data_IF_656658915904
#
_entry.id   IF_656658915904
#
_cell.length_a   1.000
_cell.length_b   1.000
_cell.length_c   1.000
_cell.angle_alpha   90.00
_cell.angle_beta   90.00
_cell.angle_gamma   90.00
#
_symmetry.space_group_name_H-M   'P 1'
#
loop_
_entity.id
_entity.type
_entity.pdbx_description
1 polymer ?
#
# COMPACT_ATOMS: atom_id res chain seq x y z
N UNK A 1 16.59 16.62 -4.05
CA UNK A 1 16.44 15.29 -3.52
C UNK A 1 14.54 15.13 -3.71
N UNK A 2 14.70 13.41 -4.62
CA UNK A 2 12.92 13.52 -4.32
C UNK A 2 12.40 13.52 -2.79
N UNK A 3 11.32 13.41 -2.85
CA UNK A 3 10.58 13.40 -1.84
C UNK A 3 9.19 12.31 -2.14
N UNK A 4 9.09 11.52 -1.19
CA UNK A 4 10.37 11.17 -0.45
C UNK A 4 11.36 10.22 -0.93
N UNK A 5 12.97 10.11 -0.48
CA UNK A 5 13.78 9.55 -0.85
C UNK A 5 13.00 7.68 -0.63
N UNK A 6 13.60 7.16 -1.68
CA UNK A 6 13.97 5.51 -1.51
C UNK A 6 14.72 5.12 -0.05
N UNK A 7 14.34 4.59 0.52
CA UNK A 7 14.37 3.81 1.97
C UNK A 7 13.59 2.59 1.68
N UNK A 8 14.80 1.77 2.39
CA UNK A 8 14.38 0.33 3.27
C UNK A 8 14.04 0.55 4.91
N UNK A 9 12.86 0.28 4.61
CA UNK A 9 11.97 0.04 6.11
C UNK A 9 12.13 -1.79 6.47
N UNK A 10 12.44 -1.72 8.03
CA UNK A 10 12.69 -3.14 8.20
C UNK A 10 11.69 -3.69 9.65
N UNK A 11 10.61 -4.40 9.85
CA UNK A 11 9.98 -4.82 11.01
C UNK A 11 10.33 -6.41 11.40
N UNK A 12 9.65 -6.68 12.23
CA UNK A 12 9.94 -8.30 12.65
C UNK A 12 8.95 -8.72 11.65
N UNK A 13 7.90 -9.05 10.74
CA UNK A 13 7.09 -9.80 10.27
C UNK A 13 7.52 -9.19 8.50
N UNK A 14 7.48 -7.89 7.97
CA UNK A 14 7.85 -7.57 7.01
C UNK A 14 9.37 -6.42 6.70
N UNK A 15 9.83 -6.35 5.74
CA UNK A 15 10.32 -5.90 5.08
C UNK A 15 9.95 -5.19 3.51
N UNK A 16 10.28 -3.71 3.64
CA UNK A 16 9.62 -2.94 2.26
C UNK A 16 11.04 -2.38 1.81
N UNK A 17 11.13 -2.88 0.41
CA UNK A 17 12.69 -2.06 -0.62
C UNK A 17 12.01 -1.83 -1.65
N UNK A 18 12.75 -0.45 -2.01
CA UNK A 18 12.31 0.23 -3.33
C UNK A 18 12.43 -0.63 -3.96
N UNK A 19 11.46 -0.94 -4.82
CA UNK A 19 10.94 -1.29 -6.14
C UNK A 19 12.49 -1.62 -7.06
N UNK A 20 12.88 -2.61 -7.55
CA UNK A 20 13.77 -3.02 -8.46
C UNK A 20 13.38 -4.02 -9.89
N UNK A 21 14.22 -3.74 -10.57
CA UNK A 21 13.91 -5.18 -11.79
C UNK A 21 14.32 -6.34 -11.37
N UNK A 22 15.23 -6.08 -10.37
CA UNK A 22 15.51 -7.37 -9.94
C UNK A 22 14.88 -8.49 -9.15
N UNK A 23 13.44 -7.67 -8.74
CA UNK A 23 12.46 -8.17 -8.15
C UNK A 23 11.42 -8.77 -9.20
N UNK A 24 11.81 -8.90 -10.71
CA UNK A 24 10.54 -9.53 -11.05
C UNK A 24 10.23 -10.92 -10.89
N UNK A 25 10.74 -12.12 -11.15
CA UNK A 25 11.41 -13.37 -10.61
C UNK A 25 10.12 -13.46 -9.62
N UNK A 26 10.56 -12.77 -8.40
CA UNK A 26 9.81 -12.87 -7.02
C UNK A 26 8.34 -12.63 -7.33
N UNK A 27 8.44 -11.46 -7.65
CA UNK A 27 7.07 -10.76 -7.84
C UNK A 27 6.27 -11.34 -9.00
N UNK A 28 6.80 -11.90 -10.08
CA UNK A 28 6.24 -13.31 -10.61
C UNK A 28 5.51 -14.53 -10.01
N UNK A 29 6.04 -14.62 -9.29
CA UNK A 29 5.76 -15.78 -8.41
C UNK A 29 4.89 -15.57 -7.29
N UNK A 30 5.07 -14.25 -6.67
CA UNK A 30 3.98 -14.09 -5.59
C UNK A 30 2.47 -13.21 -6.24
N UNK A 31 2.61 -12.77 -7.04
CA UNK A 31 1.04 -12.28 -8.27
C UNK A 31 0.19 -13.85 -8.44
N UNK A 32 1.02 -15.17 -8.11
CA UNK A 32 0.37 -16.15 -8.91
C UNK A 32 -0.92 -16.89 -7.47
N UNK A 33 0.22 -16.41 -6.26
CA UNK A 33 -0.68 -16.96 -5.30
C UNK A 33 -1.96 -16.07 -5.33
N UNK A 34 -2.43 -16.51 -4.98
CA UNK A 34 -4.16 -15.92 -4.63
C UNK A 34 -5.05 -15.80 -5.76
N UNK A 35 -4.77 -15.86 -7.14
CA UNK A 35 -6.20 -15.00 -8.80
C UNK A 35 -6.42 -13.93 -8.40
N UNK A 36 -5.26 -13.20 -7.40
CA UNK A 36 -5.75 -11.62 -6.97
C UNK A 36 -6.35 -10.80 -8.64
N UNK A 37 -5.82 -11.26 -9.32
CA UNK A 37 -5.83 -10.13 -11.04
C UNK A 37 -7.86 -10.94 -11.07
N UNK A 38 -8.12 -11.64 -10.71
CA UNK A 38 -9.41 -11.72 -11.26
C UNK A 38 -10.22 -10.67 -10.36
N UNK A 39 -9.83 -10.17 -9.75
CA UNK A 39 -10.71 -8.68 -9.03
C UNK A 39 -11.15 -7.93 -9.83
N UNK A 40 -12.09 -7.44 -10.41
CA UNK A 40 -12.60 -6.68 -11.39
C UNK A 40 -12.78 -5.35 -11.03
N UNK A 41 -13.00 -5.47 -9.20
CA UNK A 41 -12.57 -3.77 -8.75
C UNK A 41 -11.02 -3.54 -8.46
N UNK A 42 -10.32 -4.45 -9.17
CA UNK A 42 -8.78 -3.98 -9.05
C UNK A 42 -7.63 -3.90 -9.78
N UNK A 43 -6.63 -3.36 -9.99
CA UNK A 43 -5.53 -3.01 -11.13
C UNK A 43 -4.15 -4.22 -10.78
N UNK A 44 -4.57 -5.30 -10.54
CA UNK A 44 -3.51 -6.49 -10.29
C UNK A 44 -3.24 -6.58 -11.03
N UNK A 45 -1.63 -7.29 -11.49
CA UNK A 45 -1.20 -7.89 -12.76
C UNK A 45 -1.33 -8.82 -13.09
N UNK A 46 -1.28 -9.57 -14.45
CA UNK A 46 -1.69 -10.77 -14.54
C UNK A 46 0.24 -11.17 -14.13
N UNK A 47 1.12 -12.11 -14.39
CA UNK A 47 2.03 -12.54 -14.09
C UNK A 47 2.88 -12.18 -15.59
N UNK A 48 2.38 -12.65 -16.19
CA UNK A 48 3.36 -12.10 -17.88
C UNK A 48 3.25 -10.55 -18.21
N UNK A 49 2.31 -9.85 -16.97
CA UNK A 49 2.66 -8.58 -17.45
C UNK A 49 3.42 -7.65 -16.39
N UNK A 50 4.02 -8.09 -15.19
CA UNK A 50 4.75 -7.84 -13.69
C UNK A 50 6.02 -7.18 -14.55
N UNK A 51 6.30 -7.48 -15.86
CA UNK A 51 7.50 -6.81 -16.12
C UNK A 51 7.22 -5.27 -16.56
N UNK A 52 5.76 -4.84 -17.49
CA UNK A 52 5.46 -4.03 -17.26
C UNK A 52 5.12 -2.84 -16.41
N UNK A 53 4.58 -3.56 -15.73
CA UNK A 53 3.96 -3.00 -14.05
C UNK A 53 5.13 -2.31 -13.55
N UNK A 54 6.12 -2.95 -13.61
CA UNK A 54 7.80 -2.70 -12.88
C UNK A 54 7.97 -1.38 -13.39
N UNK A 55 7.97 -1.59 -14.89
CA UNK A 55 8.84 0.01 -15.63
C UNK A 55 7.80 0.97 -15.90
N UNK A 56 6.20 0.98 -15.40
CA UNK A 56 5.52 1.56 -15.00
C UNK A 56 5.50 2.59 -13.52
N UNK A 57 5.96 1.54 -12.59
CA UNK A 57 6.14 2.71 -11.21
C UNK A 57 7.02 3.25 -11.20
N UNK A 58 8.52 2.24 -12.19
CA UNK A 58 9.59 2.97 -12.41
C UNK A 58 9.96 4.26 -12.67
N UNK A 59 8.61 4.37 -13.75
CA UNK A 59 8.65 5.82 -14.60
C UNK A 59 7.64 6.99 -13.88
N UNK A 60 7.06 6.36 -12.77
CA UNK A 60 6.27 7.05 -12.35
C UNK A 60 7.16 7.54 -10.94
N UNK A 61 7.92 6.60 -10.21
CA UNK A 61 9.14 6.92 -9.37
C UNK A 61 9.78 8.22 -9.72
N UNK A 62 10.43 7.96 -11.41
CA UNK A 62 11.64 8.93 -11.93
C UNK A 62 10.61 10.41 -12.31
N UNK A 63 9.32 10.42 -12.12
CA UNK A 63 8.63 11.36 -12.44
C UNK A 63 8.11 12.20 -10.81
N UNK A 64 8.67 11.52 -10.33
CA UNK A 64 8.47 11.63 -8.94
C UNK A 64 7.00 11.86 -8.28
N UNK A 65 5.92 11.14 -8.52
CA UNK A 65 4.39 10.68 -8.31
C UNK A 65 4.14 9.60 -7.50
N UNK A 66 5.29 8.84 -7.71
CA UNK A 66 4.83 7.48 -6.46
C UNK A 66 6.86 6.98 -5.91
N UNK A 67 6.48 6.39 -5.15
CA UNK A 67 7.73 5.24 -4.32
C UNK A 67 7.51 4.52 -4.23
N UNK A 68 7.29 3.55 -5.40
CA UNK A 68 6.78 1.45 -4.88
C UNK A 68 7.91 0.95 -3.92
N UNK A 69 7.41 0.04 -3.51
CA UNK A 69 7.95 -0.79 -2.37
C UNK A 69 7.69 -2.33 -2.53
N UNK A 70 8.97 -3.00 -3.21
CA UNK A 70 9.00 -4.56 -2.82
C UNK A 70 8.64 -5.07 -1.14
N UNK A 71 7.61 -6.25 -1.16
CA UNK A 71 7.75 -6.76 0.15
C UNK A 71 7.84 -8.02 0.43
N UNK A 72 8.93 -8.15 0.87
CA UNK A 72 9.18 -9.06 2.00
C UNK A 72 8.58 -9.75 3.13
N UNK A 73 8.61 -10.91 3.31
CA UNK A 73 7.76 -11.76 4.58
C UNK A 73 9.01 -11.60 5.44
N UNK A 74 9.14 -12.52 6.72
CA UNK A 74 9.89 -12.47 8.13
C UNK A 74 11.16 -13.63 7.56
N UNK A 75 10.91 -14.54 6.33
CA UNK A 75 11.57 -15.30 6.01
C UNK A 75 12.25 -15.05 4.42
N UNK A 76 12.36 -13.90 4.34
CA UNK A 76 13.01 -13.14 3.06
C UNK A 76 12.29 -13.33 1.69
N UNK A 77 11.18 -13.63 1.80
CA UNK A 77 10.63 -13.96 0.20
C UNK A 77 9.69 -13.02 0.08
N UNK A 78 9.93 -12.93 -1.24
CA UNK A 78 8.81 -11.55 -2.19
C UNK A 78 7.53 -11.98 -2.24
N UNK A 79 6.67 -11.21 -1.68
CA UNK A 79 5.33 -11.56 -1.00
C UNK A 79 4.15 -10.47 -1.69
N UNK A 80 4.55 -9.42 -2.26
CA UNK A 80 3.60 -8.34 -2.95
C UNK A 80 4.34 -7.09 -3.28
N UNK A 81 3.49 -6.23 -3.39
CA UNK A 81 3.96 -4.59 -3.18
C UNK A 81 3.16 -3.71 -2.52
N UNK A 82 3.56 -2.63 -2.41
CA UNK A 82 3.08 -1.56 -1.77
C UNK A 82 3.53 -0.24 -2.15
N UNK A 83 3.23 1.07 -2.00
CA UNK A 83 3.14 2.07 -2.63
C UNK A 83 3.32 3.82 -1.90
N UNK A 84 3.82 4.72 -1.68
CA UNK A 84 3.64 5.92 -1.90
C UNK A 84 3.38 6.37 -3.01
N UNK A 85 1.90 7.08 -3.41
CA UNK A 85 1.65 7.39 -4.20
C UNK A 85 0.61 8.80 -3.98
N UNK A 86 0.28 9.44 -5.28
CA UNK A 86 -0.27 10.82 -5.42
C UNK A 86 0.58 12.07 -4.10
N UNK A 87 1.83 12.04 -4.16
CA UNK A 87 2.81 12.27 -3.24
C UNK A 87 2.75 13.95 -3.66
N UNK A 88 2.58 14.71 -3.01
CA UNK A 88 2.14 16.28 -2.36
C UNK A 88 3.08 16.79 -1.59
N UNK A 89 4.39 17.04 -1.73
CA UNK A 89 5.52 17.75 -1.50
C UNK A 89 5.37 18.91 -0.33
N UNK A 90 4.20 19.49 -1.34
CA UNK A 90 4.11 21.05 -0.45
C UNK A 90 3.21 21.03 0.31
N UNK A 91 2.50 20.29 0.22
CA UNK A 91 1.27 19.90 1.65
C UNK A 91 1.72 18.62 2.54
N UNK A 92 2.87 18.02 1.97
CA UNK A 92 3.56 16.99 3.20
C UNK A 92 2.61 16.23 3.61
N UNK A 93 1.95 15.89 2.03
CA UNK A 93 0.97 14.40 2.01
C UNK A 93 1.24 13.25 0.63
N UNK A 94 0.65 12.06 1.30
CA UNK A 94 1.13 11.05 0.65
C UNK A 94 -0.65 9.68 0.37
N UNK A 95 -0.65 9.39 -0.23
CA UNK A 95 -1.70 7.89 -0.55
C UNK A 95 -0.22 7.10 -0.33
N UNK A 96 -1.16 5.98 1.01
CA UNK A 96 -0.92 4.44 0.88
C UNK A 96 -1.85 3.59 0.11
N UNK A 97 -1.04 3.25 -1.01
CA UNK A 97 -2.08 2.41 -2.14
C UNK A 97 -1.52 1.39 -3.16
N UNK A 98 -1.83 1.05 -3.98
CA UNK A 98 -1.59 -0.03 -5.01
C UNK A 98 -0.78 -1.06 -4.30
N UNK A 99 -1.84 -1.57 -3.46
CA UNK A 99 -1.39 -2.79 -2.55
C UNK A 99 -1.81 -3.96 -2.86
N UNK A 100 -0.72 -5.44 -2.75
CA UNK A 100 -1.63 -6.35 -3.40
C UNK A 100 -0.02 -7.57 -2.83
N UNK A 101 -0.88 -8.34 -1.56
CA UNK A 101 0.00 -9.88 -0.93
C UNK A 101 -0.61 -11.13 -2.24
N UNK A 102 0.14 -12.06 -1.64
CA UNK A 102 -0.27 -13.28 -1.94
C UNK A 102 -1.12 -13.25 -1.10
N UNK A 103 -1.67 -14.94 -1.34
CA UNK A 103 -3.00 -15.05 -0.42
C UNK A 103 -2.57 -15.70 0.95
N UNK A 104 -1.46 -16.73 1.12
CA UNK A 104 -0.87 -17.45 1.57
C UNK A 104 -0.30 -16.53 3.12
N UNK A 105 0.25 -15.09 2.91
CA UNK A 105 0.67 -14.20 3.56
C UNK A 105 -0.65 -13.24 4.26
N UNK A 106 -1.65 -13.59 3.67
CA UNK A 106 -3.16 -12.87 3.96
C UNK A 106 -4.09 -12.90 5.03
N UNK A 107 -4.32 -11.72 5.94
CA UNK A 107 -5.01 -12.46 6.94
C UNK A 107 -3.83 -12.46 8.71
N UNK A 108 -2.69 -12.18 8.15
CA UNK A 108 -1.48 -12.50 9.17
C UNK A 108 -0.82 -10.71 9.73
N UNK A 109 -0.01 -10.66 9.99
CA UNK A 109 0.29 -9.85 10.74
C UNK A 109 1.17 -8.68 10.03
N UNK A 110 1.48 -9.86 8.25
CA UNK A 110 2.34 -8.43 7.36
C UNK A 110 1.39 -7.48 6.85
N UNK A 111 0.31 -7.11 6.88
CA UNK A 111 -0.30 -5.94 6.55
C UNK A 111 -0.18 -5.06 7.38
N UNK A 112 -0.28 -5.42 8.91
CA UNK A 112 -0.36 -4.52 9.84
C UNK A 112 1.25 -4.43 10.23
N UNK A 113 2.10 -5.41 10.04
CA UNK A 113 3.44 -4.57 10.36
C UNK A 113 3.98 -3.27 8.69
N UNK A 114 3.54 -3.84 7.47
CA UNK A 114 4.11 -3.07 6.73
C UNK A 114 3.23 -1.44 6.69
N UNK A 115 1.76 -1.26 7.20
CA UNK A 115 1.31 -0.32 7.23
C UNK A 115 1.95 0.58 8.43
N UNK A 116 2.10 -0.12 9.54
CA UNK A 116 3.00 0.77 10.93
C UNK A 116 4.27 0.95 10.26
N UNK A 117 5.08 0.34 9.17
CA UNK A 117 6.40 1.03 8.26
C UNK A 117 6.20 2.24 8.05
N UNK A 118 5.38 2.15 7.26
CA UNK A 118 4.92 3.48 6.29
C UNK A 118 4.75 4.46 7.01
N UNK A 119 3.43 4.27 7.95
CA UNK A 119 3.04 5.43 8.42
C UNK A 119 3.89 5.96 9.49
N UNK A 120 4.89 5.20 10.75
CA UNK A 120 5.90 5.45 10.68
C UNK A 120 6.48 6.56 10.30
N UNK A 121 7.12 6.44 9.22
CA UNK A 121 8.14 6.63 8.24
C UNK A 121 7.18 8.38 7.25
N UNK A 122 6.31 8.10 7.48
CA UNK A 122 5.33 9.21 6.59
C UNK A 122 4.80 10.34 7.41
N UNK A 123 4.49 9.89 9.22
CA UNK A 123 4.76 10.96 10.17
C UNK A 123 5.74 11.39 10.55
N UNK A 124 6.69 10.38 11.29
CA UNK A 124 7.84 10.28 11.82
C UNK A 124 9.13 11.28 11.29
N UNK A 125 9.23 10.82 9.59
CA UNK A 125 10.50 11.03 8.94
C UNK A 125 10.19 11.87 8.21
N UNK A 126 8.87 11.48 7.44
CA UNK A 126 8.75 12.87 5.94
C UNK A 126 7.75 14.32 6.87
N UNK A 127 6.98 14.11 8.22
CA UNK A 127 6.12 15.32 8.21
C UNK A 127 4.90 15.79 7.96
N UNK A 128 4.50 14.20 7.29
CA UNK A 128 3.13 14.49 6.85
C UNK A 128 2.27 14.81 7.88
N UNK A 129 1.41 15.94 7.77
CA UNK A 129 0.15 16.39 8.27
C UNK A 129 -1.17 15.22 7.76
N UNK A 130 -1.14 14.71 6.97
CA UNK A 130 -2.33 13.20 6.50
C UNK A 130 -1.44 12.26 5.34
N UNK A 131 -1.97 11.52 5.61
CA UNK A 131 -1.53 9.65 5.06
C UNK A 131 -2.90 9.18 4.69
N UNK A 132 -3.18 9.47 2.96
CA UNK A 132 -4.92 9.03 2.59
C UNK A 132 -4.65 7.25 1.94
N UNK A 133 -5.34 6.87 1.93
CA UNK A 133 -5.59 5.49 1.66
C UNK A 133 -6.84 5.63 0.99
N UNK A 134 -7.16 5.31 -0.83
CA UNK A 134 -8.19 5.10 -1.53
C UNK A 134 -8.54 3.75 -2.15
N UNK A 135 -10.01 3.48 -2.09
CA UNK A 135 -10.52 2.34 -2.62
C UNK A 135 -11.67 2.45 -3.12
N UNK A 136 -11.84 1.28 -4.36
CA UNK A 136 -13.05 1.27 -4.75
C UNK A 136 -14.41 0.92 -3.97
N UNK A 137 -15.64 1.49 -4.51
CA UNK A 137 -16.59 1.26 -3.74
C UNK A 137 -16.51 0.05 -2.87
N UNK A 138 -16.98 -0.60 -3.70
CA UNK A 138 -17.22 -2.29 -3.62
C UNK A 138 -16.24 -3.08 -3.26
N UNK A 139 -15.05 -2.85 -2.64
CA UNK A 139 -13.74 -3.51 -2.20
C UNK A 139 -14.12 -3.20 -0.74
N UNK A 140 -14.83 -3.64 -0.43
CA UNK A 140 -15.31 -3.97 1.12
C UNK A 140 -14.15 -4.37 1.94
N UNK A 141 -13.36 -5.80 1.56
CA UNK A 141 -12.18 -6.03 1.87
C UNK A 141 -11.00 -5.13 2.46
N UNK A 142 -10.75 -3.94 1.17
CA UNK A 142 -9.59 -2.78 1.31
C UNK A 142 -10.58 -1.94 2.46
N UNK A 143 -11.77 -2.19 2.39
CA UNK A 143 -12.55 -0.98 3.44
C UNK A 143 -12.32 -0.98 4.61
N UNK A 144 -12.66 -2.64 4.68
CA UNK A 144 -12.23 -3.11 6.58
C UNK A 144 -11.23 -2.99 6.84
N UNK A 145 -10.09 -3.37 5.78
CA UNK A 145 -8.36 -3.38 6.00
C UNK A 145 -8.24 -2.10 6.65
N UNK A 146 -8.77 -1.04 5.46
CA UNK A 146 -8.40 0.66 5.71
C UNK A 146 -8.60 1.38 7.28
N UNK A 147 -9.96 0.86 7.40
CA UNK A 147 -11.16 1.49 8.87
C UNK A 147 -9.91 0.53 10.27
N UNK A 148 -9.76 -0.85 10.20
CA UNK A 148 -9.14 -1.76 11.28
C UNK A 148 -7.72 -0.31 11.30
N UNK A 149 -7.13 0.12 10.76
CA UNK A 149 -5.77 1.11 10.93
C UNK A 149 -6.37 1.97 11.62
N UNK A 150 -7.53 2.36 11.81
CA UNK A 150 -8.11 3.74 12.46
C UNK A 150 -8.22 4.84 11.55
N UNK A 151 -8.07 4.07 10.25
CA UNK A 151 -8.22 5.81 9.37
C UNK A 151 -9.68 5.59 8.82
N UNK A 152 -10.36 7.35 9.19
CA UNK A 152 -11.57 7.60 8.99
C UNK A 152 -12.03 8.54 7.45
N UNK A 153 -13.02 7.75 7.17
CA UNK A 153 -13.67 8.21 5.94
C UNK A 153 -13.35 9.85 6.05
N UNK A 154 -13.31 9.97 4.37
CA UNK A 154 -13.22 11.39 4.21
C UNK A 154 -14.53 11.83 2.98
N UNK A 155 -14.35 10.68 2.19
CA UNK A 155 -15.30 10.94 1.68
C UNK A 155 -15.76 9.66 0.25
N UNK A 156 -17.13 9.79 -0.42
CA UNK A 156 -17.17 9.13 -1.66
C UNK A 156 -16.92 9.77 -3.16
N UNK A 157 -16.03 9.87 -3.86
CA UNK A 157 -15.79 10.51 -4.68
C UNK A 157 -16.65 9.50 -5.94
N UNK A 158 -17.68 9.98 -6.10
CA UNK A 158 -18.60 9.77 -7.23
C UNK A 158 -18.56 9.76 -9.12
N UNK A 159 -18.76 8.81 -9.77
CA UNK A 159 -18.43 8.44 -10.95
C UNK A 159 -16.47 9.20 -11.43
N UNK A 160 -15.81 8.78 -10.25
CA UNK A 160 -14.55 9.09 -10.27
C UNK A 160 -13.24 8.72 -11.90
N UNK A 161 -13.56 7.55 -11.76
CA UNK A 161 -12.96 6.85 -12.78
C UNK A 161 -13.65 6.03 -13.35
N UNK A 162 -13.22 5.90 -14.69
CA UNK A 162 -13.69 4.76 -15.91
C UNK A 162 -13.10 3.41 -15.53
N UNK A 163 -13.62 2.27 -15.23
CA UNK A 163 -12.83 1.38 -14.52
C UNK A 163 -12.59 0.43 -16.28
N UNK A 164 -11.49 -0.84 -16.41
CA UNK A 164 -11.21 -1.01 -17.50
C UNK A 164 -12.31 -1.95 -18.41
N UNK A 165 -13.57 -2.08 -17.54
CA UNK A 165 -14.74 -2.75 -18.12
C UNK A 165 -15.83 -2.06 -18.50
N UNK A 166 -15.38 -0.29 -18.82
CA UNK A 166 -16.33 0.58 -18.81
C UNK A 166 -17.32 1.24 -18.15
N UNK A 167 -16.98 0.42 -16.80
CA UNK A 167 -18.13 0.57 -16.04
C UNK A 167 -17.53 2.20 -15.04
N UNK A 168 -18.45 2.81 -14.40
CA UNK A 168 -18.40 4.13 -13.56
C UNK A 168 -17.52 3.52 -12.18
N UNK A 169 -16.50 3.92 -11.57
CA UNK A 169 -15.60 3.56 -10.62
C UNK A 169 -16.00 4.89 -9.04
N UNK A 170 -16.91 4.33 -8.06
CA UNK A 170 -16.46 5.33 -7.11
C UNK A 170 -15.55 5.03 -6.42
N UNK A 171 -14.81 5.97 -5.51
CA UNK A 171 -13.93 5.57 -4.87
C UNK A 171 -14.02 6.28 -3.49
N UNK A 172 -13.88 5.20 -2.32
CA UNK A 172 -13.71 5.77 -1.47
C UNK A 172 -12.69 6.67 -0.68
N UNK A 173 -12.67 7.30 -0.54
CA UNK A 173 -11.34 7.99 0.61
C UNK A 173 -11.44 8.40 2.00
N UNK A 174 -10.36 7.66 2.59
CA UNK A 174 -10.01 7.44 3.84
C UNK A 174 -8.63 8.67 4.28
N UNK A 175 -8.23 8.88 5.32
CA UNK A 175 -7.15 9.96 5.80
C UNK A 175 -7.00 8.92 7.17
N UNK A 176 -5.86 9.23 7.89
CA UNK A 176 -5.28 9.36 9.21
C UNK A 176 -4.35 10.33 9.74
N UNK A 177 -4.85 11.69 10.43
CA UNK A 177 -4.05 12.99 10.26
C UNK A 177 -2.72 12.55 11.47
N UNK A 178 -2.25 13.68 11.59
CA UNK A 178 -0.71 13.56 11.98
C UNK A 178 -1.26 13.82 13.76
N UNK A 179 -2.54 14.48 14.37
CA UNK A 179 -3.28 14.46 15.16
C UNK A 179 -3.55 12.92 15.70
N UNK A 180 -3.79 12.38 14.64
CA UNK A 180 -4.36 10.66 15.31
C UNK A 180 -3.71 9.73 15.30
N UNK A 181 -2.50 10.25 14.77
CA UNK A 181 -1.17 9.23 14.48
C UNK A 181 -0.88 8.45 15.51
N UNK A 182 -0.74 9.50 17.17
CA UNK A 182 0.25 8.39 18.16
C UNK A 182 -0.68 7.43 18.97
N UNK A 183 -1.76 7.63 18.67
CA UNK A 183 -3.06 7.10 18.94
C UNK A 183 -3.37 5.32 17.73
N UNK A 184 -3.16 6.01 16.88
CA UNK A 184 -2.95 4.93 15.69
C UNK A 184 -1.76 3.88 15.77
N UNK A 185 -0.76 4.36 16.36
CA UNK A 185 0.67 3.73 16.35
C UNK A 185 0.32 2.78 17.04
N UNK A 186 -0.05 3.26 18.23
CA UNK A 186 -0.53 2.32 19.79
C UNK A 186 -0.90 1.00 19.55
N UNK A 187 -2.24 1.62 18.92
CA UNK A 187 -3.18 0.41 18.55
C UNK A 187 -2.46 -0.44 17.30
N UNK A 188 -1.85 0.19 16.22
CA UNK A 188 -1.06 -0.92 15.56
C UNK A 188 -0.03 -1.91 16.30
N UNK A 189 0.73 -1.35 17.04
CA UNK A 189 1.53 -2.00 18.13
C UNK A 189 0.89 -2.93 18.73
N UNK A 190 0.23 -2.66 19.44
CA UNK A 190 -0.91 -3.68 20.75
C UNK A 190 -1.16 -4.89 19.42
N UNK A 191 -2.00 -4.49 18.14
CA UNK A 191 -2.08 -5.47 17.44
C UNK A 191 -0.92 -6.85 16.47
N UNK A 192 0.32 -5.96 16.98
CA UNK A 192 0.93 -6.61 16.14
C UNK A 192 2.06 -8.01 17.79
N UNK A 193 1.80 -6.98 18.75
CA UNK A 193 2.61 -7.44 19.64
C UNK A 193 2.05 -7.94 20.79
N UNK A 194 0.75 -7.38 21.13
CA UNK A 194 0.15 -8.10 22.37
C UNK A 194 -1.64 -8.53 21.97
N UNK A 195 -2.13 -8.86 21.02
CA UNK A 195 -3.12 -8.83 20.37
C UNK A 195 -2.87 -10.84 21.09
N UNK A 196 -3.88 -11.49 21.79
CA UNK A 196 -4.49 -12.88 21.62
C UNK A 196 -4.56 -13.36 19.58
N UNK A 197 -3.85 -14.31 19.84
CA UNK A 197 -3.98 -14.77 18.48
C UNK A 197 -4.95 -16.22 18.25
#
# INVERSE_FOLDING_TARGET
MPWPDPITLRGQHARLEPLSKEHLAGLTEAVKDGELSKLWYTAIPLPENMGKEIDRRLGLQAAGSMLPFTVFDAGGNIVGMTTYMNIDANNRRVEIGSTWYGKSVQRGPLNTQCKLLLLTHAFEALNCIAVEFRTHFFNHQSRRAIERLGARQDGILRSHQVAPNGTLRDTVVYSITAAEWPTVKAHLEYQLNDKPR
#
